data_IF_478257243491
#
_entry.id   IF_478257243491
#
_cell.length_a   1.000
_cell.length_b   1.000
_cell.length_c   1.000
_cell.angle_alpha   90.00
_cell.angle_beta   90.00
_cell.angle_gamma   90.00
#
_symmetry.space_group_name_H-M   'P 1'
#
loop_
_entity.id
_entity.type
_entity.pdbx_description
1 polymer ?
#
# COMPACT_ATOMS: atom_id res chain seq x y z
N UNK A 1 7.72 -6.28 -24.69
CA UNK A 1 9.14 -5.86 -23.49
C UNK A 1 10.64 -6.64 -23.76
N UNK A 2 11.68 -6.58 -23.95
CA UNK A 2 12.79 -6.90 -23.47
C UNK A 2 12.75 -6.69 -21.81
N UNK A 3 13.13 -7.94 -20.87
CA UNK A 3 13.30 -7.64 -19.67
C UNK A 3 14.29 -6.70 -19.36
N UNK A 4 14.62 -5.91 -18.45
CA UNK A 4 16.01 -5.09 -18.26
C UNK A 4 17.19 -6.05 -16.94
N UNK A 5 18.09 -6.57 -18.71
CA UNK A 5 18.97 -7.11 -17.90
C UNK A 5 20.36 -6.18 -17.13
N UNK A 6 20.74 -6.92 -15.82
CA UNK A 6 22.13 -5.94 -15.09
C UNK A 6 23.05 -6.61 -16.38
N UNK A 7 23.72 -5.33 -16.69
CA UNK A 7 24.89 -5.31 -17.71
C UNK A 7 25.84 -4.82 -16.86
N UNK A 8 26.91 -5.88 -16.20
CA UNK A 8 27.88 -5.60 -15.91
C UNK A 8 29.11 -5.51 -16.80
N UNK A 9 28.95 -5.27 -18.08
CA UNK A 9 30.18 -5.56 -18.93
C UNK A 9 30.54 -4.23 -18.93
N UNK A 10 29.35 -3.16 -19.03
CA UNK A 10 29.92 -1.55 -19.38
C UNK A 10 30.45 -0.96 -17.65
N UNK A 11 31.66 -0.31 -18.17
CA UNK A 11 32.38 0.06 -17.04
C UNK A 11 31.53 1.73 -16.34
N UNK A 12 31.72 1.54 -15.32
CA UNK A 12 30.84 2.57 -14.52
C UNK A 12 31.41 3.77 -15.24
N UNK A 13 30.78 5.09 -15.04
CA UNK A 13 31.03 6.34 -15.17
C UNK A 13 31.31 7.16 -14.22
N UNK A 14 32.66 7.33 -13.94
CA UNK A 14 33.37 7.86 -12.91
C UNK A 14 32.93 9.15 -12.53
N UNK A 15 32.18 10.24 -13.38
CA UNK A 15 31.37 10.97 -12.81
C UNK A 15 30.40 11.24 -12.36
N UNK A 16 29.30 9.92 -12.58
CA UNK A 16 28.42 9.76 -12.15
C UNK A 16 28.39 8.88 -10.83
N UNK A 17 29.59 8.10 -11.00
CA UNK A 17 30.03 7.57 -9.86
C UNK A 17 30.44 8.51 -8.34
N UNK A 18 30.65 9.80 -8.81
CA UNK A 18 31.36 10.32 -7.83
C UNK A 18 29.85 11.22 -7.35
N UNK A 19 28.82 11.64 -8.17
CA UNK A 19 28.13 12.03 -7.86
C UNK A 19 27.22 11.23 -6.69
N UNK A 20 27.06 10.07 -7.25
CA UNK A 20 26.11 8.94 -6.52
C UNK A 20 26.64 8.63 -4.84
N UNK A 21 28.22 8.73 -5.13
CA UNK A 21 29.03 8.46 -3.87
C UNK A 21 28.86 9.49 -2.59
N UNK A 22 28.89 11.16 -3.46
CA UNK A 22 28.76 11.98 -2.29
C UNK A 22 27.10 11.95 -1.88
N UNK A 23 26.42 11.97 -2.86
CA UNK A 23 24.53 11.56 -1.84
C UNK A 23 24.60 10.60 -1.09
N UNK A 24 25.36 9.42 -1.16
CA UNK A 24 25.59 8.24 -0.57
C UNK A 24 25.76 8.27 0.48
N UNK A 25 27.51 9.53 0.61
CA UNK A 25 28.01 9.88 1.90
C UNK A 25 26.82 10.76 2.96
N UNK A 26 26.35 12.08 2.31
CA UNK A 26 25.38 12.73 3.37
C UNK A 26 24.20 11.69 3.55
N UNK A 27 23.45 11.25 2.80
CA UNK A 27 21.92 10.38 2.90
C UNK A 27 22.74 9.59 4.28
N UNK A 28 23.80 8.97 4.40
CA UNK A 28 24.09 7.90 5.28
C UNK A 28 23.71 7.56 6.38
N UNK A 29 23.91 9.10 7.09
CA UNK A 29 23.28 9.20 8.77
C UNK A 29 22.26 9.41 9.05
N UNK A 30 21.29 10.15 8.02
CA UNK A 30 19.95 10.14 8.31
C UNK A 30 19.13 8.79 8.14
N UNK A 31 19.78 8.04 6.91
CA UNK A 31 19.00 6.72 6.57
C UNK A 31 19.57 6.08 7.72
N UNK A 32 20.12 6.20 8.48
CA UNK A 32 21.02 4.87 9.26
C UNK A 32 19.87 5.52 10.54
N UNK A 33 19.30 6.29 10.88
CA UNK A 33 18.50 6.56 11.90
C UNK A 33 17.18 5.43 12.34
N UNK A 34 17.30 4.75 13.82
CA UNK A 34 16.24 3.99 13.92
C UNK A 34 15.01 4.99 14.08
N UNK A 35 13.97 4.22 13.52
CA UNK A 35 12.88 4.86 13.77
C UNK A 35 11.60 4.07 14.38
N UNK A 36 11.85 3.31 14.90
CA UNK A 36 10.98 1.57 15.13
C UNK A 36 11.41 0.63 15.21
N UNK A 37 10.66 0.04 15.68
CA UNK A 37 10.77 -1.37 15.73
C UNK A 37 9.91 -2.79 15.18
N UNK A 38 10.13 -3.85 14.99
CA UNK A 38 8.86 -4.99 13.97
C UNK A 38 9.78 -6.27 14.90
N UNK A 39 8.52 -7.17 15.06
CA UNK A 39 9.42 -8.51 15.69
C UNK A 39 9.21 -9.33 14.57
N UNK A 40 8.94 -9.75 13.19
CA UNK A 40 9.50 -10.17 12.36
C UNK A 40 9.17 -9.66 11.27
N UNK A 41 10.28 -9.79 9.65
CA UNK A 41 10.31 -9.08 8.67
C UNK A 41 8.52 -8.90 8.21
N UNK A 42 8.08 -7.42 7.75
CA UNK A 42 7.04 -7.00 7.13
C UNK A 42 7.50 -7.35 5.50
N UNK A 43 6.87 -8.41 5.32
CA UNK A 43 6.79 -8.58 3.57
C UNK A 43 5.28 -8.10 2.77
N UNK A 44 6.44 -7.49 1.47
CA UNK A 44 4.87 -7.04 0.44
C UNK A 44 4.77 -7.84 0.22
N UNK A 45 5.38 -9.10 0.19
CA UNK A 45 4.36 -10.55 -0.78
C UNK A 45 3.40 -10.85 -0.82
N UNK A 46 2.30 -11.15 -1.36
CA UNK A 46 0.92 -11.36 -1.67
C UNK A 46 0.77 -12.97 -1.14
N UNK A 47 -0.45 -12.70 -0.05
CA UNK A 47 -1.15 -14.38 -0.24
C UNK A 47 -2.14 -14.66 -1.61
N UNK A 48 -2.76 -15.38 -1.52
CA UNK A 48 -3.42 -15.37 -2.70
C UNK A 48 -4.51 -14.92 -2.97
N UNK A 49 -5.18 -14.09 -2.35
CA UNK A 49 -6.44 -13.12 -1.94
C UNK A 49 -5.33 -11.58 -2.67
N UNK A 50 -4.29 -11.60 -2.86
CA UNK A 50 -3.63 -10.38 -3.00
C UNK A 50 -3.12 -9.64 -2.07
N UNK A 51 -3.33 -9.96 -0.18
CA UNK A 51 -3.28 -9.22 0.75
C UNK A 51 -1.66 -9.19 0.91
N UNK A 52 -0.97 -8.05 1.60
CA UNK A 52 0.01 -8.47 2.20
C UNK A 52 0.57 -7.71 3.23
N UNK A 53 1.05 -8.23 4.68
CA UNK A 53 1.36 -8.01 5.84
C UNK A 53 1.91 -6.64 5.71
N UNK A 54 2.86 -6.29 4.99
CA UNK A 54 3.87 -4.96 5.09
C UNK A 54 2.42 -3.24 4.21
N UNK A 55 1.37 -4.21 3.41
CA UNK A 55 0.37 -3.27 3.22
C UNK A 55 -0.49 -3.00 4.10
N UNK A 56 -0.76 -3.98 5.03
CA UNK A 56 -1.99 -3.99 6.00
C UNK A 56 -0.94 -3.20 7.23
N UNK A 57 -0.15 -3.42 7.48
CA UNK A 57 0.87 -1.96 8.21
C UNK A 57 0.47 -0.95 7.82
N UNK A 58 1.09 -0.63 6.47
CA UNK A 58 0.92 0.40 6.09
C UNK A 58 -0.38 1.27 6.25
N UNK A 59 -1.32 -0.11 5.94
CA UNK A 59 -2.97 0.91 6.19
C UNK A 59 -3.31 1.58 7.42
N UNK A 60 -2.85 0.74 7.86
CA UNK A 60 -3.13 0.69 9.66
C UNK A 60 -1.94 2.07 10.26
N UNK A 61 -1.17 2.04 9.48
CA UNK A 61 0.05 3.20 10.03
C UNK A 61 -1.21 4.97 9.46
N UNK A 62 -1.13 4.39 7.88
CA UNK A 62 -2.43 5.77 7.36
C UNK A 62 -3.53 6.00 8.19
N UNK A 63 -4.56 4.99 8.80
CA UNK A 63 -5.65 5.09 9.56
C UNK A 63 -5.36 5.73 11.17
N UNK A 64 -4.56 5.28 11.82
CA UNK A 64 -3.68 5.60 12.55
C UNK A 64 -3.48 7.42 12.89
N UNK A 65 -2.66 7.43 11.91
CA UNK A 65 -2.11 8.92 11.46
C UNK A 65 -3.58 9.68 11.18
N UNK A 66 -5.03 9.85 11.00
CA UNK A 66 -6.12 10.28 9.94
C UNK A 66 -7.37 10.11 10.93
N UNK A 67 -7.37 9.11 12.20
CA UNK A 67 -8.83 8.49 13.00
C UNK A 67 -8.58 9.65 13.73
N UNK A 68 -8.06 10.75 14.05
CA UNK A 68 -8.53 11.68 15.30
C UNK A 68 -9.43 12.58 14.35
N UNK A 69 -10.46 13.34 15.08
CA UNK A 69 -11.20 14.57 14.43
C UNK A 69 -10.57 15.60 14.02
N UNK A 70 -9.12 15.67 14.59
CA UNK A 70 -8.43 16.96 13.95
C UNK A 70 -7.42 16.77 12.70
N UNK A 71 -7.47 15.35 13.03
CA UNK A 71 -7.00 14.74 11.35
C UNK A 71 -7.65 13.97 10.14
N UNK A 72 -8.90 14.20 10.71
CA UNK A 72 -9.67 13.77 8.94
C UNK A 72 -10.97 12.65 9.71
N UNK A 73 -10.53 12.11 10.82
CA UNK A 73 -11.98 11.45 11.76
C UNK A 73 -12.06 10.58 10.82
N UNK A 74 -11.02 9.88 10.40
CA UNK A 74 -11.11 8.25 9.25
C UNK A 74 -10.98 7.56 9.72
N UNK A 75 -12.38 6.46 9.15
CA UNK A 75 -12.56 4.79 10.03
C UNK A 75 -11.87 4.00 8.80
N UNK A 76 -11.32 4.23 7.59
CA UNK A 76 -11.05 3.32 6.59
C UNK A 76 -9.68 4.01 6.15
N UNK A 77 -8.71 3.38 5.73
CA UNK A 77 -7.26 3.27 4.99
C UNK A 77 -7.14 2.54 3.69
N UNK A 78 -6.56 2.91 2.80
CA UNK A 78 -6.91 2.13 1.73
C UNK A 78 -5.19 2.69 1.53
N UNK A 79 -4.41 1.23 1.10
CA UNK A 79 -2.89 1.56 0.44
C UNK A 79 -2.87 0.44 -1.21
N UNK A 80 -2.35 1.56 -2.40
CA UNK A 80 -1.99 0.84 -3.60
C UNK A 80 -0.77 -0.20 -3.80
N UNK A 81 -0.59 -1.07 -4.28
CA UNK A 81 0.34 -2.12 -4.06
C UNK A 81 1.45 -1.74 -4.79
N UNK A 82 1.09 -1.03 -5.85
CA UNK A 82 2.24 -0.11 -6.44
C UNK A 82 2.93 0.93 -5.54
N UNK A 83 2.57 1.56 -4.46
CA UNK A 83 3.56 2.50 -3.51
C UNK A 83 4.17 1.58 -2.50
N UNK A 84 3.78 0.20 -2.53
CA UNK A 84 5.34 -0.43 -1.86
C UNK A 84 6.39 -0.77 -2.33
N UNK A 85 7.17 -0.64 -2.38
CA UNK A 85 8.53 -0.79 -3.18
C UNK A 85 9.50 -2.10 -2.58
N UNK A 86 10.03 -2.21 -1.23
CA UNK A 86 10.50 -2.83 -0.78
C UNK A 86 10.11 -3.64 0.68
N UNK A 87 10.12 -4.66 0.58
CA UNK A 87 9.91 -5.19 2.11
C UNK A 87 11.06 -4.07 3.57
N UNK A 88 10.30 -4.70 4.55
CA UNK A 88 10.84 -4.00 6.38
C UNK A 88 11.41 -5.26 6.71
N UNK A 89 12.92 -5.93 6.52
CA UNK A 89 13.38 -6.68 6.69
C UNK A 89 13.65 -6.96 8.54
N UNK A 90 13.30 -8.07 9.38
CA UNK A 90 13.71 -8.03 10.82
C UNK A 90 15.50 -7.72 11.07
N UNK A 91 16.06 -8.85 10.25
CA UNK A 91 17.29 -9.04 9.99
C UNK A 91 17.74 -8.25 8.57
N UNK A 92 19.38 -7.21 8.95
CA UNK A 92 19.86 -7.03 7.74
C UNK A 92 21.25 -6.49 7.91
N UNK A 93 22.05 -6.43 6.92
CA UNK A 93 23.50 -6.04 7.02
C UNK A 93 23.55 -4.44 7.85
N UNK A 94 24.75 -4.24 8.74
CA UNK A 94 24.41 -3.04 9.29
C UNK A 94 23.04 -2.96 10.54
N UNK A 95 22.48 -3.49 10.37
CA UNK A 95 21.89 -2.73 11.81
C UNK A 95 21.38 -3.78 13.11
N UNK A 96 20.75 -3.91 13.78
CA UNK A 96 20.43 -4.42 15.02
C UNK A 96 19.29 -5.09 14.25
N UNK A 97 18.69 -6.59 14.56
CA UNK A 97 17.56 -7.18 14.50
C UNK A 97 16.24 -6.45 14.94
N UNK A 98 15.24 -6.45 14.19
CA UNK A 98 14.35 -5.62 14.68
C UNK A 98 14.27 -4.68 14.38
N UNK A 99 15.28 -3.78 14.58
CA UNK A 99 15.45 -2.48 14.20
C UNK A 99 15.02 -1.61 12.78
N UNK A 100 13.96 -1.02 12.54
CA UNK A 100 13.77 -0.39 11.44
C UNK A 100 13.93 1.12 10.72
N UNK A 101 15.12 1.28 9.99
CA UNK A 101 15.89 2.42 9.77
C UNK A 101 14.69 3.60 8.93
N UNK A 102 15.77 4.78 9.21
CA UNK A 102 14.59 5.75 7.97
C UNK A 102 14.64 5.25 7.04
N UNK A 103 16.24 4.71 6.37
CA UNK A 103 16.30 4.52 4.96
C UNK A 103 15.74 3.14 4.54
N UNK A 104 14.90 1.84 5.24
CA UNK A 104 14.22 1.14 5.27
C UNK A 104 12.95 1.45 5.31
N UNK A 105 12.35 2.54 5.85
CA UNK A 105 10.85 2.83 5.73
C UNK A 105 10.77 3.65 4.19
N UNK A 106 12.05 4.65 4.16
CA UNK A 106 12.13 6.00 2.52
C UNK A 106 11.78 4.64 1.55
N UNK A 107 12.71 3.74 1.73
CA UNK A 107 13.00 2.51 0.20
C UNK A 107 11.45 2.26 0.00
N UNK A 108 10.73 1.58 1.34
CA UNK A 108 9.59 1.42 0.94
C UNK A 108 8.25 2.00 0.43
N UNK A 109 8.29 3.27 0.44
CA UNK A 109 7.37 4.26 -0.08
C UNK A 109 7.74 5.41 0.27
N UNK A 110 9.23 5.37 -1.57
CA UNK A 110 10.10 6.51 -1.66
C UNK A 110 9.36 8.23 -2.12
N UNK A 111 7.68 7.66 -2.63
CA UNK A 111 7.41 8.93 -3.49
C UNK A 111 7.12 10.20 -3.38
N UNK A 112 6.99 10.42 -1.72
CA UNK A 112 7.01 11.65 -1.20
C UNK A 112 5.60 12.10 -0.88
N UNK A 113 4.72 11.50 -1.10
CA UNK A 113 3.11 11.32 -0.60
C UNK A 113 2.79 11.78 0.60
N UNK A 114 1.52 13.00 0.01
CA UNK A 114 1.07 13.01 1.89
C UNK A 114 -0.51 12.09 2.06
N UNK A 115 -0.67 11.96 2.91
CA UNK A 115 -2.12 11.40 3.27
C UNK A 115 -3.43 12.50 2.47
N UNK A 116 -4.37 11.65 2.32
CA UNK A 116 -5.52 13.01 2.09
C UNK A 116 -7.13 11.95 2.35
N UNK A 117 -7.45 12.73 3.21
CA UNK A 117 -8.67 11.85 4.01
C UNK A 117 -9.62 12.88 3.65
N UNK A 118 -10.64 12.02 2.66
CA UNK A 118 -11.90 12.40 2.24
C UNK A 118 -13.31 11.47 2.35
N UNK A 119 -14.44 12.22 2.41
CA UNK A 119 -15.71 11.78 1.96
C UNK A 119 -16.35 10.64 1.31
N UNK A 120 -16.59 9.58 1.08
CA UNK A 120 -16.49 8.53 0.25
C UNK A 120 -17.58 7.82 0.30
N UNK A 121 -18.49 7.53 -0.50
CA UNK A 121 -20.11 6.87 -0.18
C UNK A 121 -19.61 5.23 -0.12
N UNK A 122 -20.50 4.42 0.17
CA UNK A 122 -20.46 3.21 0.01
C UNK A 122 -20.12 3.00 -1.79
N UNK A 123 -21.32 3.42 -2.41
CA UNK A 123 -21.03 3.17 -3.59
C UNK A 123 -19.98 3.35 -4.03
N UNK A 124 -19.10 4.59 -3.63
CA UNK A 124 -17.88 4.29 -4.12
C UNK A 124 -16.89 3.95 -3.84
N UNK A 125 -17.08 3.22 -2.90
CA UNK A 125 -15.94 2.33 -2.39
C UNK A 125 -16.06 1.46 -2.57
N UNK A 126 -17.19 0.58 -3.09
CA UNK A 126 -17.52 -0.87 -3.91
C UNK A 126 -16.65 -0.42 -4.90
N UNK A 127 -16.86 1.13 -6.38
CA UNK A 127 -16.56 1.00 -7.16
C UNK A 127 -14.64 0.93 -7.06
N UNK A 128 -14.10 1.53 -6.07
CA UNK A 128 -12.68 1.81 -6.13
C UNK A 128 -12.05 0.06 -5.80
N UNK A 129 -13.13 -0.56 -5.19
CA UNK A 129 -12.74 -2.11 -4.79
C UNK A 129 -12.63 -2.74 -6.70
N UNK A 130 -13.83 -2.22 -7.09
CA UNK A 130 -14.04 -3.39 -8.52
C UNK A 130 -12.72 -2.87 -9.51
N UNK A 131 -12.62 -1.52 -9.68
CA UNK A 131 -11.35 -1.15 -9.93
C UNK A 131 -10.34 -1.89 -9.91
N UNK A 132 -9.97 -2.20 -9.08
CA UNK A 132 -8.84 -3.07 -8.63
C UNK A 132 -8.60 -4.44 -9.84
N UNK A 133 -9.65 -4.72 -10.95
CA UNK A 133 -9.18 -5.64 -11.54
C UNK A 133 -10.29 -5.00 -13.08
N UNK A 134 -10.77 -4.05 -12.90
CA UNK A 134 -11.22 -3.42 -14.49
C UNK A 134 -10.81 -3.28 -15.51
N UNK A 135 -11.04 -2.73 -16.42
CA UNK A 135 -10.01 -2.99 -17.84
C UNK A 135 -9.96 -2.21 -18.25
N UNK A 136 -9.18 -0.82 -17.74
CA UNK A 136 -8.44 -0.05 -17.20
C UNK A 136 -7.23 -0.49 -17.06
N UNK A 137 -7.35 -1.30 -15.70
CA UNK A 137 -5.35 -1.80 -15.03
C UNK A 137 -4.89 -2.81 -16.02
N UNK A 138 -3.55 -2.53 -16.26
CA UNK A 138 -3.52 -3.56 -17.50
C UNK A 138 -2.72 -4.82 -16.59
N UNK A 139 -3.11 -5.33 -15.01
CA UNK A 139 -3.08 -5.99 -13.97
C UNK A 139 -3.50 -5.75 -12.56
N UNK A 140 -4.08 -6.80 -11.77
CA UNK A 140 -5.31 -6.91 -10.81
C UNK A 140 -4.08 -5.72 -9.99
N UNK A 141 -4.60 -4.71 -9.43
CA UNK A 141 -4.05 -3.58 -7.92
C UNK A 141 -4.93 -3.65 -6.87
N UNK A 142 -4.52 -4.62 -6.48
CA UNK A 142 -5.60 -5.28 -4.96
C UNK A 142 -5.14 -4.22 -3.52
N UNK A 143 -5.81 -3.19 -3.62
CA UNK A 143 -6.13 -2.03 -1.97
C UNK A 143 -5.52 -3.32 -1.25
N UNK A 144 -4.63 -2.37 -0.49
CA UNK A 144 -4.16 -3.50 0.82
C UNK A 144 -5.43 -2.82 1.64
N UNK A 145 -5.52 -3.25 3.03
CA UNK A 145 -6.80 -2.06 3.45
C UNK A 145 -6.29 -2.23 5.13
N UNK A 146 -6.92 -1.25 6.16
CA UNK A 146 -6.76 -0.79 7.61
C UNK A 146 -7.70 -2.27 8.00
N UNK A 147 -6.80 -2.05 9.31
CA UNK A 147 -7.75 -3.05 10.56
C UNK A 147 -9.56 -2.80 10.04
N UNK A 148 -9.94 -3.67 10.69
CA UNK A 148 -11.51 -3.52 10.55
C UNK A 148 -12.25 -3.38 9.49
N UNK A 149 -11.43 -3.06 8.22
CA UNK A 149 -12.30 -3.23 6.96
C UNK A 149 -11.86 -4.55 6.26
N UNK A 150 -12.97 -5.11 5.80
CA UNK A 150 -12.60 -6.67 5.14
C UNK A 150 -13.43 -6.80 4.27
N UNK A 151 -13.37 -7.50 2.97
CA UNK A 151 -14.02 -7.98 1.50
C UNK A 151 -13.78 -9.00 1.13
N UNK A 152 -14.55 -9.86 0.82
CA UNK A 152 -14.18 -10.98 -0.41
C UNK A 152 -14.22 -10.82 -1.90
N UNK A 153 -13.18 -11.40 -2.43
CA UNK A 153 -13.51 -11.76 -3.69
C UNK A 153 -13.64 -13.13 -4.58
N UNK A 154 -14.30 -12.87 -5.94
CA UNK A 154 -13.91 -14.35 -6.97
C UNK A 154 -13.24 -14.12 -7.87
N UNK A 155 -12.12 -12.96 -8.01
CA UNK A 155 -11.15 -13.11 -9.50
C UNK A 155 -10.15 -14.02 -9.40
N UNK A 156 -10.38 -14.60 -10.40
CA UNK A 156 -9.36 -16.11 -10.56
C UNK A 156 -8.34 -16.54 -10.63
N UNK A 157 -7.60 -15.55 -10.98
CA UNK A 157 -6.02 -15.62 -10.80
C UNK A 157 -5.09 -15.84 -9.76
N UNK A 158 -4.38 -16.94 -9.83
CA UNK A 158 -2.90 -16.20 -8.67
C UNK A 158 -2.49 -15.37 -9.57
N UNK A 159 -1.97 -14.18 -8.10
CA UNK A 159 -1.11 -13.23 -8.43
C UNK A 159 0.17 -13.89 -8.21
N UNK A 160 1.36 -13.61 -8.83
CA UNK A 160 2.49 -13.51 -8.54
C UNK A 160 3.01 -11.94 -7.79
N UNK A 161 4.28 -12.36 -7.52
CA UNK A 161 4.97 -11.53 -6.54
C UNK A 161 4.86 -9.76 -7.08
N UNK A 162 4.92 -10.00 -8.29
CA UNK A 162 4.52 -8.56 -8.64
C UNK A 162 3.02 -8.42 -9.55
N UNK A 163 2.31 -8.87 -9.05
CA UNK A 163 1.10 -8.82 -9.59
C UNK A 163 0.40 -8.42 -11.08
N UNK A 164 1.69 -9.29 -11.86
CA UNK A 164 1.25 -10.29 -13.08
C UNK A 164 0.70 -11.35 -13.24
N UNK A 165 -0.55 -11.26 -14.13
CA UNK A 165 -0.63 -12.80 -14.50
C UNK A 165 0.17 -14.10 -14.54
N UNK A 166 0.24 -15.46 -13.64
CA UNK A 166 1.24 -16.29 -14.27
C UNK A 166 1.09 -16.70 -15.98
N UNK A 167 2.22 -16.77 -16.12
CA UNK A 167 2.53 -16.65 -17.97
C UNK A 167 1.30 -17.37 -18.43
N UNK A 168 0.77 -16.85 -19.74
CA UNK A 168 -0.31 -17.68 -20.43
C UNK A 168 -1.60 -17.89 -20.24
N UNK A 169 -1.89 -16.43 -19.40
CA UNK A 169 -2.85 -15.82 -18.98
C UNK A 169 -3.21 -14.72 -19.79
N UNK A 170 -3.72 -14.67 -20.82
CA UNK A 170 -4.54 -13.67 -21.47
C UNK A 170 -5.34 -13.02 -20.61
N UNK A 171 -5.44 -11.68 -20.42
CA UNK A 171 -7.05 -10.62 -19.84
C UNK A 171 -7.32 -10.67 -21.18
N UNK A 172 -8.49 -11.91 -21.66
CA UNK A 172 -9.84 -11.77 -22.04
C UNK A 172 -10.97 -10.25 -21.80
N UNK A 173 -10.95 -9.32 -22.64
CA UNK A 173 -11.65 -8.10 -21.91
C UNK A 173 -12.86 -8.76 -22.07
N UNK A 174 -13.70 -9.44 -22.34
CA UNK A 174 -14.71 -10.32 -22.07
C UNK A 174 -15.19 -10.51 -20.66
N UNK A 175 -14.83 -9.52 -19.81
CA UNK A 175 -15.80 -9.76 -18.27
C UNK A 175 -16.34 -8.30 -18.14
N UNK A 176 -16.68 -7.88 -18.92
CA UNK A 176 -17.96 -6.13 -18.83
C UNK A 176 -18.87 -7.18 -18.53
N UNK A 177 -18.87 -6.64 -17.05
CA UNK A 177 -20.17 -6.41 -16.48
C UNK A 177 -20.41 -7.90 -14.83
N UNK A 178 -19.29 -8.42 -14.87
CA UNK A 178 -19.06 -9.32 -13.79
C UNK A 178 -18.63 -7.87 -12.82
N UNK A 179 -18.75 -8.01 -11.23
CA UNK A 179 -18.27 -7.92 -10.13
C UNK A 179 -17.76 -8.87 -9.87
N UNK A 180 -16.39 -8.02 -8.99
CA UNK A 180 -15.45 -9.93 -8.38
C UNK A 180 -15.64 -9.38 -6.67
N UNK A 181 -16.03 -8.22 -6.69
CA UNK A 181 -16.68 -8.48 -5.08
C UNK A 181 -17.80 -9.02 -4.75
N UNK A 182 -17.63 -9.88 -3.47
CA UNK A 182 -18.69 -10.99 -3.86
C UNK A 182 -19.87 -9.62 -2.09
N UNK A 183 -20.85 -9.91 -3.35
CA UNK A 183 -22.03 -9.15 -2.31
C UNK A 183 -21.70 -9.35 -0.91
N UNK A 184 -22.24 -8.13 -0.27
CA UNK A 184 -22.66 -8.11 1.04
C UNK A 184 -21.02 -8.46 2.33
N UNK A 185 -19.99 -9.07 0.96
CA UNK A 185 -18.84 -8.97 1.96
C UNK A 185 -18.42 -8.12 2.40
N UNK A 186 -17.93 -6.49 1.79
CA UNK A 186 -17.64 -5.33 2.14
C UNK A 186 -17.82 -4.96 3.47
N UNK A 187 -17.22 -5.03 4.71
CA UNK A 187 -17.76 -4.31 6.44
C UNK A 187 -16.51 -3.71 6.78
N UNK A 188 -17.13 -3.21 7.62
CA UNK A 188 -16.40 -2.45 8.58
C UNK A 188 -16.81 -2.81 9.51
N UNK A 189 -16.03 -3.05 10.58
CA UNK A 189 -16.00 -3.97 12.18
C UNK A 189 -17.11 -4.55 12.13
N UNK A 190 -16.66 -5.91 11.25
CA UNK A 190 -18.24 -6.59 10.71
C UNK A 190 -19.37 -6.27 9.89
N UNK A 191 -19.52 -4.94 10.16
CA UNK A 191 -20.77 -4.52 9.56
C UNK A 191 -20.57 -4.29 8.35
N UNK A 192 -21.35 -4.84 7.41
CA UNK A 192 -21.70 -4.42 5.90
C UNK A 192 -21.97 -2.80 5.83
N UNK A 193 -21.32 -2.49 4.85
CA UNK A 193 -21.05 -1.57 4.22
C UNK A 193 -21.79 -0.79 3.40
N UNK A 194 -22.59 0.16 3.98
CA UNK A 194 -24.09 0.94 3.26
C UNK A 194 -23.83 1.74 2.13
N UNK A 195 -24.37 0.85 0.89
CA UNK A 195 -23.70 1.77 0.06
C UNK A 195 -24.45 3.52 -0.24
N UNK A 196 -25.35 3.57 0.42
CA UNK A 196 -25.67 5.02 0.81
C UNK A 196 -25.19 5.51 1.44
N UNK A 197 -25.01 4.86 2.48
CA UNK A 197 -23.84 6.19 3.44
C UNK A 197 -22.62 6.44 3.16
N UNK A 198 -21.99 7.45 4.52
CA UNK A 198 -21.02 7.97 3.64
C UNK A 198 -19.63 7.68 4.94
N UNK A 199 -18.56 7.64 4.54
CA UNK A 199 -17.29 7.04 4.97
C UNK A 199 -16.18 8.04 5.12
N UNK A 200 -15.45 8.11 6.29
CA UNK A 200 -14.35 9.10 5.86
C UNK A 200 -13.43 8.11 5.79
N UNK A 201 -12.71 8.30 4.46
CA UNK A 201 -11.51 7.24 4.06
C UNK A 201 -10.16 8.14 3.73
N UNK A 202 -9.11 7.47 4.01
CA UNK A 202 -7.92 8.05 3.95
C UNK A 202 -7.01 7.21 2.80
N UNK A 203 -6.24 7.89 1.78
CA UNK A 203 -5.40 7.11 0.94
C UNK A 203 -4.22 8.20 0.73
N UNK A 204 -3.27 8.05 -0.30
CA UNK A 204 -2.25 8.55 -0.37
C UNK A 204 -2.59 9.75 -1.61
N UNK A 205 -2.09 11.07 -1.66
CA UNK A 205 -2.10 11.55 -2.53
C UNK A 205 -2.15 11.44 -3.99
N UNK A 206 -1.28 10.61 -4.46
CA UNK A 206 -1.64 9.75 -6.31
C UNK A 206 -2.57 9.26 -5.94
N UNK A 207 -3.24 8.27 -5.20
CA UNK A 207 -4.18 7.65 -5.00
C UNK A 207 -5.45 8.40 -4.80
N UNK A 208 -5.70 9.71 -4.32
CA UNK A 208 -6.81 10.72 -4.03
C UNK A 208 -6.72 11.25 -5.46
N UNK A 209 -5.80 11.84 -6.55
CA UNK A 209 -5.98 12.07 -7.32
C UNK A 209 -6.14 10.94 -8.66
N UNK A 210 -6.43 9.84 -8.44
CA UNK A 210 -6.95 8.55 -9.24
C UNK A 210 -5.76 8.00 -10.07
N UNK A 211 -5.08 8.57 -9.43
CA UNK A 211 -3.43 7.26 -9.75
C UNK A 211 -3.84 5.66 -9.74
N UNK A 212 -3.17 5.17 -10.17
CA UNK A 212 -3.16 3.72 -10.89
C UNK A 212 -5.01 3.40 -10.88
N UNK A 213 -5.54 4.54 -12.04
CA UNK A 213 -6.85 4.20 -12.51
C UNK A 213 -8.09 4.09 -11.43
N UNK A 214 -7.85 4.32 -10.01
CA UNK A 214 -8.67 4.31 -9.16
C UNK A 214 -9.65 5.59 -9.16
N UNK A 215 -10.35 6.12 -10.39
CA UNK A 215 -11.26 6.72 -10.59
C UNK A 215 -12.40 7.46 -9.55
N UNK A 216 -12.72 6.61 -8.95
CA UNK A 216 -14.08 6.55 -8.03
C UNK A 216 -13.36 7.05 -6.97
N UNK A 217 -11.96 7.51 -6.59
CA UNK A 217 -11.50 7.88 -5.62
C UNK A 217 -11.91 9.67 -6.05
N UNK A 218 -11.63 10.22 -7.40
CA UNK A 218 -11.79 11.33 -7.68
C UNK A 218 -12.80 12.16 -6.92
N UNK A 219 -14.16 11.68 -6.77
CA UNK A 219 -15.30 11.94 -6.07
C UNK A 219 -15.38 12.36 -4.86
N UNK A 220 -14.00 11.61 -4.16
CA UNK A 220 -14.20 12.37 -2.62
C UNK A 220 -14.25 13.64 -2.22
N UNK A 221 -15.37 14.02 -1.26
CA UNK A 221 -15.38 15.24 -1.37
C UNK A 221 -15.14 15.35 0.23
N UNK A 222 -14.98 16.93 0.72
CA UNK A 222 -14.47 17.33 2.29
C UNK A 222 -13.06 16.87 2.27
N UNK A 223 -12.04 16.80 1.14
CA UNK A 223 -10.96 16.57 1.46
C UNK A 223 -10.39 17.33 2.06
N UNK A 224 -9.65 16.25 3.19
CA UNK A 224 -8.44 17.64 4.21
C UNK A 224 -7.00 16.62 3.70
N UNK A 225 -5.77 17.40 3.92
CA UNK A 225 -4.70 17.01 3.63
C UNK A 225 -3.92 16.92 4.30
N UNK A 226 -2.91 15.93 4.59
CA UNK A 226 -2.52 15.57 5.92
C UNK A 226 -0.82 15.66 5.80
N UNK A 227 0.03 14.97 6.68
CA UNK A 227 1.35 14.81 6.83
C UNK A 227 1.88 14.31 5.69
N UNK A 228 3.19 14.16 5.26
CA UNK A 228 4.02 13.02 4.63
C UNK A 228 3.93 11.53 5.24
N UNK A 229 3.67 10.63 3.99
CA UNK A 229 3.37 9.52 4.45
C UNK A 229 4.59 8.60 5.51
N UNK A 230 5.77 9.12 5.36
CA UNK A 230 7.49 8.83 5.78
C UNK A 230 7.15 9.35 7.23
N UNK A 231 6.48 11.07 7.70
CA UNK A 231 6.39 10.22 8.87
C UNK A 231 5.62 10.25 9.90
N UNK A 232 4.14 10.07 9.25
CA UNK A 232 3.50 9.05 9.92
C UNK A 232 3.66 7.78 10.10
N UNK A 233 4.49 6.95 9.59
CA UNK A 233 5.59 5.60 9.33
C UNK A 233 6.07 5.66 11.02
N UNK A 234 7.11 6.59 10.66
CA UNK A 234 7.33 6.88 12.28
C UNK A 234 6.80 7.02 13.31
N UNK A 235 5.88 8.03 13.75
CA UNK A 235 4.86 8.18 14.70
C UNK A 235 4.33 6.84 14.70
N UNK A 236 3.69 6.18 14.11
CA UNK A 236 3.33 4.95 13.70
C UNK A 236 4.14 3.61 14.69
N UNK A 237 5.30 3.34 14.32
CA UNK A 237 6.49 2.95 15.04
C UNK A 237 6.74 3.29 16.17
N UNK A 238 6.50 4.67 16.44
CA UNK A 238 6.90 5.39 18.36
C UNK A 238 5.40 4.32 18.95
N UNK A 239 4.75 4.68 18.37
CA UNK A 239 3.39 4.53 19.25
C UNK A 239 3.74 2.99 19.09
N UNK A 240 4.16 1.98 18.64
CA UNK A 240 4.47 0.55 19.48
C UNK A 240 5.58 0.04 20.10
N UNK A 241 6.07 0.40 20.69
CA UNK A 241 7.19 0.57 21.26
C UNK A 241 7.90 -0.80 21.58
N UNK A 242 6.85 -1.74 21.33
CA UNK A 242 7.28 -3.66 21.62
C UNK A 242 7.46 -4.32 19.99
N UNK A 243 7.33 -3.02 19.17
CA UNK A 243 7.48 -3.72 17.49
C UNK A 243 5.99 -4.09 17.00
N UNK A 244 6.26 -3.48 15.85
CA UNK A 244 5.51 -3.86 15.43
C UNK A 244 5.36 -5.29 14.62
N UNK A 245 4.10 -6.34 14.75
CA UNK A 245 4.52 -7.53 14.00
C UNK A 245 3.37 -7.17 13.08
N UNK A 246 4.01 -8.07 12.08
CA UNK A 246 3.10 -8.54 10.72
C UNK A 246 1.75 -9.62 10.98
N UNK A 247 0.56 -8.68 10.49
CA UNK A 247 -0.61 -9.36 11.48
C UNK A 247 -1.13 -10.24 10.47
N UNK A 248 -2.26 -11.30 10.45
CA UNK A 248 -2.92 -12.28 10.04
C UNK A 248 -3.47 -11.53 8.56
N UNK A 249 -2.96 -12.34 7.19
CA UNK A 249 -3.69 -11.71 5.79
C UNK A 249 -4.98 -12.39 5.91
N UNK A 250 -5.90 -11.46 6.35
CA UNK A 250 -7.34 -11.89 6.54
C UNK A 250 -8.52 -10.62 6.24
N UNK A 251 -7.97 -9.66 6.16
CA UNK A 251 -8.75 -8.53 6.35
C UNK A 251 -9.36 -9.11 4.15
N UNK A 252 -8.61 -9.75 3.49
CA UNK A 252 -9.01 -9.49 2.18
C UNK A 252 -8.90 -11.04 1.53
N UNK A 253 -10.08 -11.60 1.23
CA UNK A 253 -10.64 -13.23 1.33
C UNK A 253 -11.22 -13.58 -0.02
N UNK A 254 -10.18 -14.35 -0.63
CA UNK A 254 -10.45 -14.71 -1.83
C UNK A 254 -11.35 -16.10 -1.76
N UNK A 255 -12.92 -16.28 -2.85
CA UNK A 255 -13.55 -16.91 -2.85
C UNK A 255 -13.60 -18.30 -3.90
#
# INVERSE_FOLDING_TARGET
PVPAVTNNTVPLNASVQEVVDHYAAESAVPAARVVGTITATLSRAFSTAGESALGDVIADAQLAATASPTTGNAVIAFMNPGGIRADIPFAAAGKTDGNVTYGEAFTTQPFGNSLVTMTLTGAQIYAALEQQWGTAQPFPRILQVSNGFAYSHTFPLPLDRNLNATEGVTFTTSVRGNSYVVPNSVTLNGVPVDTAATYRVTVNSFMADGGDTFTALIGGTNRLGGRRIIKEKEAYFAANPTGVAPGPQNRIVKN
#
